data_IF_949049582438
#
_entry.id   IF_949049582438
#
_cell.length_a   1.000
_cell.length_b   1.000
_cell.length_c   1.000
_cell.angle_alpha   90.00
_cell.angle_beta   90.00
_cell.angle_gamma   90.00
#
_symmetry.space_group_name_H-M   'P 1'
#
loop_
_entity.id
_entity.type
_entity.pdbx_description
1 polymer ?
#
# COMPACT_ATOMS: atom_id res chain seq x y z
N UNK A 1 -9.01 7.04 -11.44
CA UNK A 1 -10.20 7.44 -10.33
C UNK A 1 -9.54 8.47 -9.08
N UNK A 2 -8.99 7.60 -8.35
CA UNK A 2 -8.53 7.82 -6.77
C UNK A 2 -7.32 9.53 -7.03
N UNK A 3 -6.10 9.12 -8.24
CA UNK A 3 -5.77 10.44 -8.29
C UNK A 3 -6.50 11.59 -9.03
N UNK A 4 -7.59 11.16 -9.75
CA UNK A 4 -8.29 12.47 -10.14
C UNK A 4 -8.76 12.91 -8.43
N UNK A 5 -9.61 12.28 -7.78
CA UNK A 5 -10.11 12.46 -6.80
C UNK A 5 -9.03 13.13 -5.83
N UNK A 6 -7.79 12.81 -5.81
CA UNK A 6 -6.89 13.59 -4.66
C UNK A 6 -6.70 14.83 -5.13
N UNK A 7 -6.28 15.30 -6.44
CA UNK A 7 -6.04 16.25 -7.14
C UNK A 7 -7.65 17.30 -7.27
N UNK A 8 -8.14 16.60 -6.91
CA UNK A 8 -9.56 17.52 -6.98
C UNK A 8 -9.78 17.78 -5.33
N UNK A 9 -9.74 16.80 -4.02
CA UNK A 9 -9.39 17.59 -2.95
C UNK A 9 -8.17 18.29 -2.82
N UNK A 10 -7.43 18.68 -3.90
CA UNK A 10 -6.38 19.40 -3.34
C UNK A 10 -6.78 21.13 -3.69
N UNK A 11 -7.53 21.15 -5.16
CA UNK A 11 -7.85 21.96 -5.39
C UNK A 11 -8.76 22.77 -4.45
N UNK A 12 -10.06 21.63 -3.96
CA UNK A 12 -11.14 22.41 -3.31
C UNK A 12 -10.68 22.87 -1.51
N UNK A 13 -9.74 22.12 -1.25
CA UNK A 13 -9.38 21.97 0.18
C UNK A 13 -7.96 23.02 0.20
N UNK A 14 -7.68 23.10 -0.44
CA UNK A 14 -6.36 23.97 -0.69
C UNK A 14 -5.18 23.38 0.04
N UNK A 15 -5.21 22.41 0.09
CA UNK A 15 -4.00 21.16 0.54
C UNK A 15 -2.86 20.52 -0.71
N UNK A 16 -1.73 20.20 -0.11
CA UNK A 16 -0.81 19.54 -0.98
C UNK A 16 -1.00 18.34 -1.59
N UNK A 17 -0.93 18.28 -2.80
CA UNK A 17 -1.01 16.14 -3.13
C UNK A 17 -0.84 15.53 -2.20
N UNK A 18 0.47 15.87 -1.60
CA UNK A 18 1.34 14.68 -0.10
C UNK A 18 0.21 14.80 0.63
N UNK A 19 -0.28 15.78 1.24
CA UNK A 19 -1.17 15.44 2.35
C UNK A 19 -1.73 14.27 2.19
N UNK A 20 -2.23 13.86 1.08
CA UNK A 20 -3.25 12.94 0.69
C UNK A 20 -2.40 12.26 0.31
N UNK A 21 -2.49 10.58 -0.11
CA UNK A 21 -1.65 9.73 -0.54
C UNK A 21 -2.68 8.38 -1.09
N UNK A 22 -2.60 7.73 -2.46
CA UNK A 22 -3.27 5.78 -3.15
C UNK A 22 -2.31 5.44 -2.65
N UNK A 23 -3.00 4.50 -1.85
CA UNK A 23 -3.10 3.10 -2.06
C UNK A 23 -3.50 1.88 -3.13
N UNK A 24 -3.04 1.09 -3.99
CA UNK A 24 -3.55 0.18 -4.52
C UNK A 24 -3.00 -1.22 -4.12
N UNK A 25 -4.08 -1.63 -3.90
CA UNK A 25 -3.59 -3.47 -3.19
C UNK A 25 -4.11 -3.99 -4.33
N UNK A 26 -3.50 -5.00 -5.60
CA UNK A 26 -3.80 -5.94 -5.84
C UNK A 26 -3.79 -7.50 -5.34
N UNK A 27 -5.30 -8.31 -5.76
CA UNK A 27 -5.27 -9.26 -4.84
C UNK A 27 -5.18 -10.66 -5.97
N UNK A 28 -4.55 -11.55 -5.31
CA UNK A 28 -3.92 -12.71 -6.34
C UNK A 28 -5.15 -13.19 -7.01
N UNK A 29 -6.21 -13.48 -6.28
CA UNK A 29 -7.55 -14.74 -6.10
C UNK A 29 -8.15 -14.10 -7.12
N UNK A 30 -8.31 -13.02 -7.44
CA UNK A 30 -9.06 -12.16 -8.12
C UNK A 30 -8.59 -10.86 -9.21
N UNK A 31 -9.39 -10.54 -10.19
CA UNK A 31 -9.11 -9.80 -11.25
C UNK A 31 -9.81 -7.93 -10.55
N UNK A 32 -9.88 -8.12 -9.11
CA UNK A 32 -9.75 -6.72 -8.32
C UNK A 32 -8.95 -6.53 -7.78
N UNK A 33 -9.04 -4.97 -7.64
CA UNK A 33 -8.15 -4.11 -6.47
C UNK A 33 -8.61 -3.35 -5.52
N UNK A 34 -8.18 -3.59 -4.43
CA UNK A 34 -8.65 -2.46 -3.57
C UNK A 34 -7.81 -0.96 -3.95
N UNK A 35 -8.48 -0.39 -3.29
CA UNK A 35 -7.67 1.19 -4.09
C UNK A 35 -8.04 2.19 -2.23
N UNK A 36 -7.45 2.48 -1.77
CA UNK A 36 -7.25 2.89 -0.50
C UNK A 36 -6.73 4.81 -0.83
N UNK A 37 -7.52 6.04 -0.22
CA UNK A 37 -6.86 7.24 -0.17
C UNK A 37 -6.75 7.25 1.19
N UNK A 38 -5.77 8.02 1.62
CA UNK A 38 -5.65 7.71 3.08
C UNK A 38 -4.60 9.08 3.65
N UNK A 39 -4.31 9.49 4.74
CA UNK A 39 -4.31 10.37 5.47
C UNK A 39 -2.42 9.98 5.99
N UNK A 40 -1.76 10.37 5.68
CA UNK A 40 -0.45 10.16 6.17
C UNK A 40 0.66 10.55 7.22
N UNK A 41 -0.18 11.83 7.87
CA UNK A 41 -0.10 12.34 9.20
C UNK A 41 -0.25 11.38 10.33
N UNK A 42 0.92 11.07 11.15
CA UNK A 42 0.06 10.39 12.56
C UNK A 42 -1.03 11.37 13.46
N UNK A 43 -2.18 10.59 13.18
CA UNK A 43 -3.10 11.19 14.19
C UNK A 43 -4.38 12.15 13.18
N UNK A 44 -3.97 11.54 12.02
CA UNK A 44 -5.04 12.48 10.96
C UNK A 44 -4.69 13.64 11.33
N UNK A 45 -5.12 14.54 9.85
CA UNK A 45 -4.80 15.76 9.46
C UNK A 45 -6.40 16.42 9.32
N UNK A 46 -7.52 15.18 9.66
CA UNK A 46 -8.12 15.79 9.10
C UNK A 46 -9.07 15.96 8.09
N UNK A 47 -8.14 15.79 6.97
CA UNK A 47 -8.47 16.79 5.29
C UNK A 47 -9.68 15.46 4.77
N UNK A 48 -9.31 14.09 5.03
CA UNK A 48 -10.34 13.02 5.15
C UNK A 48 -11.54 13.38 5.12
N UNK A 49 -11.64 13.91 6.62
CA UNK A 49 -13.44 14.25 7.11
C UNK A 49 -13.88 15.66 6.13
N UNK A 50 -12.98 16.49 5.75
CA UNK A 50 -13.32 17.21 4.87
C UNK A 50 -13.09 17.24 4.02
N UNK A 51 -12.80 16.34 3.02
CA UNK A 51 -13.16 15.53 2.00
C UNK A 51 -14.44 14.77 1.84
N UNK A 52 -15.09 14.12 2.69
CA UNK A 52 -15.97 13.79 2.48
C UNK A 52 -17.25 14.72 2.56
N UNK A 53 -16.94 15.31 3.49
CA UNK A 53 -17.84 16.95 4.21
C UNK A 53 -18.46 17.44 2.52
N UNK A 54 -17.36 18.02 2.03
CA UNK A 54 -17.30 18.54 0.68
C UNK A 54 -17.31 17.69 -0.53
N UNK A 55 -17.38 16.23 -0.33
CA UNK A 55 -17.44 15.34 -1.31
C UNK A 55 -18.11 16.18 -2.95
N UNK A 56 -19.29 16.39 -2.97
CA UNK A 56 -19.70 16.52 -4.04
C UNK A 56 -19.15 18.02 -5.13
N UNK A 57 -17.83 18.85 -4.29
CA UNK A 57 -17.39 19.87 -4.38
C UNK A 57 -15.95 19.07 -5.19
N UNK A 58 -15.21 18.03 -4.50
CA UNK A 58 -14.17 17.07 -4.93
C UNK A 58 -14.62 16.39 -5.71
N UNK A 59 -15.74 15.38 -6.46
CA UNK A 59 -16.34 15.26 -7.41
C UNK A 59 -16.21 16.05 -8.72
N UNK A 60 -16.74 17.30 -8.27
CA UNK A 60 -16.83 18.40 -9.67
C UNK A 60 -15.84 18.46 -10.52
N UNK A 61 -14.91 19.02 -9.55
CA UNK A 61 -13.14 19.21 -9.16
C UNK A 61 -12.62 18.55 -9.89
N UNK A 62 -12.72 16.58 -9.31
CA UNK A 62 -11.75 15.80 -10.36
C UNK A 62 -12.43 15.57 -11.71
N UNK A 63 -13.24 15.25 -11.96
CA UNK A 63 -14.28 15.45 -12.86
C UNK A 63 -13.62 16.59 -14.55
N UNK A 64 -13.90 17.65 -13.47
CA UNK A 64 -13.31 18.97 -14.33
C UNK A 64 -11.71 18.47 -14.78
N UNK A 65 -11.38 18.15 -13.94
CA UNK A 65 -9.23 17.50 -14.51
C UNK A 65 -9.55 16.44 -15.67
N UNK A 66 -10.30 15.50 -15.12
CA UNK A 66 -9.87 14.35 -16.36
C UNK A 66 -10.88 14.91 -17.79
N UNK A 67 -12.14 15.70 -17.72
CA UNK A 67 -12.74 15.87 -19.05
C UNK A 67 -11.67 17.19 -19.65
N UNK A 68 -11.44 17.83 -19.14
CA UNK A 68 -11.37 19.53 -19.72
C UNK A 68 -9.40 19.62 -19.67
N UNK A 69 -8.57 18.27 -20.10
CA UNK A 69 -7.41 18.84 -20.21
C UNK A 69 -7.02 19.45 -20.97
N UNK A 70 -5.96 21.03 -20.42
CA UNK A 70 -5.83 21.72 -21.01
C UNK A 70 -5.14 21.18 -22.64
N UNK A 71 -4.31 19.82 -22.54
CA UNK A 71 -3.38 19.47 -23.73
C UNK A 71 -4.22 18.63 -24.44
N UNK A 72 -5.69 18.22 -24.26
CA UNK A 72 -6.13 17.44 -24.78
C UNK A 72 -5.49 15.89 -25.10
N UNK A 73 -5.03 15.61 -24.18
CA UNK A 73 -4.36 14.10 -24.08
C UNK A 73 -5.02 13.25 -24.34
N UNK A 74 -4.37 12.04 -24.95
CA UNK A 74 -5.25 10.49 -25.32
C UNK A 74 -5.67 9.97 -23.88
N UNK A 75 -4.59 10.00 -23.12
CA UNK A 75 -4.58 8.69 -21.50
C UNK A 75 -4.22 9.75 -20.50
N UNK A 76 -3.26 10.52 -20.02
CA UNK A 76 -3.12 11.13 -19.31
C UNK A 76 -1.37 12.11 -19.81
N UNK A 77 -1.61 13.10 -18.92
CA UNK A 77 -0.18 13.86 -18.91
C UNK A 77 -0.40 15.06 -18.02
N UNK A 78 0.60 15.91 -17.57
CA UNK A 78 1.44 16.42 -16.47
C UNK A 78 0.32 17.86 -16.12
N UNK A 79 -0.39 17.82 -17.26
CA UNK A 79 -1.36 18.96 -17.32
C UNK A 79 -2.89 18.36 -16.95
N UNK A 80 -3.12 17.16 -16.58
CA UNK A 80 -4.26 16.22 -15.81
C UNK A 80 -3.77 15.31 -14.62
N UNK A 81 -3.58 13.88 -14.66
CA UNK A 81 -3.33 13.24 -13.76
C UNK A 81 -1.92 12.89 -13.38
N UNK A 82 -1.41 12.93 -14.18
CA UNK A 82 0.34 12.92 -14.12
C UNK A 82 1.40 14.05 -13.08
N UNK A 83 1.70 13.09 -12.31
CA UNK A 83 2.65 13.90 -11.15
C UNK A 83 4.13 13.27 -11.21
N UNK A 84 5.34 14.27 -10.70
CA UNK A 84 6.57 13.36 -10.49
C UNK A 84 6.18 12.23 -9.22
N UNK A 85 5.29 12.52 -8.87
CA UNK A 85 5.49 11.52 -7.18
C UNK A 85 4.31 9.74 -7.98
N UNK A 86 3.81 10.21 -8.79
CA UNK A 86 2.82 8.81 -9.47
C UNK A 86 3.57 8.39 -10.73
N UNK A 87 4.68 8.38 -10.91
CA UNK A 87 5.21 7.89 -12.06
C UNK A 87 5.61 6.48 -12.27
N UNK A 88 5.64 5.98 -11.22
CA UNK A 88 5.44 4.44 -11.33
C UNK A 88 4.30 3.80 -11.97
N UNK A 89 3.28 4.80 -11.83
CA UNK A 89 2.38 4.25 -12.56
C UNK A 89 1.67 5.01 -13.92
N UNK A 90 1.96 5.65 -14.07
CA UNK A 90 1.96 6.90 -15.27
C UNK A 90 1.64 6.06 -16.56
N UNK A 91 1.91 5.01 -17.19
CA UNK A 91 1.52 3.91 -18.04
C UNK A 91 0.23 3.43 -17.65
N UNK A 92 -0.69 3.77 -16.61
CA UNK A 92 -2.04 2.61 -16.09
C UNK A 92 -2.76 4.28 -16.16
N UNK A 93 -2.51 5.07 -16.24
CA UNK A 93 -3.52 6.27 -15.89
C UNK A 93 -4.01 6.77 -17.08
N UNK A 94 -5.42 6.54 -17.35
CA UNK A 94 -6.34 6.81 -18.16
C UNK A 94 -7.64 8.15 -17.92
N UNK A 95 -7.41 9.09 -18.24
CA UNK A 95 -8.56 10.13 -18.29
C UNK A 95 -10.01 9.78 -18.93
N UNK A 96 -10.07 8.82 -19.63
CA UNK A 96 -11.53 8.67 -20.31
C UNK A 96 -11.61 7.67 -19.10
N UNK A 97 -11.45 6.59 -19.06
CA UNK A 97 -11.78 5.55 -17.96
C UNK A 97 -12.22 6.66 -16.44
N UNK A 98 -11.12 7.30 -16.53
CA UNK A 98 -11.44 8.14 -14.82
C UNK A 98 -12.98 8.85 -14.96
N UNK A 99 -12.79 9.38 -15.92
CA UNK A 99 -14.54 10.14 -16.26
C UNK A 99 -15.54 9.69 -16.48
N UNK A 100 -15.40 8.22 -16.96
CA UNK A 100 -16.50 7.37 -17.37
C UNK A 100 -16.98 6.90 -15.48
N UNK A 101 -15.93 6.30 -15.06
CA UNK A 101 -16.13 5.83 -13.94
C UNK A 101 -16.81 6.84 -12.70
N UNK A 102 -16.04 8.34 -12.75
CA UNK A 102 -16.25 9.17 -11.65
C UNK A 102 -17.99 9.92 -12.02
N UNK A 103 -18.17 9.52 -13.41
CA UNK A 103 -19.91 9.81 -13.86
C UNK A 103 -21.00 9.08 -13.58
N UNK A 104 -20.38 8.10 -13.12
CA UNK A 104 -20.95 6.99 -12.70
C UNK A 104 -21.70 6.91 -10.65
N UNK A 105 -20.52 7.84 -10.53
CA UNK A 105 -20.10 8.28 -9.37
C UNK A 105 -21.35 9.47 -8.89
N UNK A 106 -22.80 8.84 -8.98
CA UNK A 106 -23.56 10.03 -8.55
C UNK A 106 -23.65 10.77 -7.03
N UNK A 107 -23.69 11.45 -6.86
CA UNK A 107 -24.14 12.58 -5.89
C UNK A 107 -23.90 12.07 -4.31
N UNK A 108 -23.17 11.54 -4.07
CA UNK A 108 -22.91 11.63 -2.41
C UNK A 108 -21.79 10.15 -1.39
N UNK A 109 -20.33 10.43 -1.19
CA UNK A 109 -20.26 9.14 -0.03
C UNK A 109 -21.13 9.27 0.81
N UNK A 110 -21.77 8.48 1.26
CA UNK A 110 -22.27 8.08 2.51
C UNK A 110 -21.50 7.77 3.68
N UNK A 111 -20.96 8.37 4.50
CA UNK A 111 -20.35 8.08 6.08
C UNK A 111 -21.22 6.85 6.47
N UNK A 112 -20.49 5.53 6.32
CA UNK A 112 -20.77 4.54 7.02
C UNK A 112 -20.55 4.17 8.21
N UNK A 113 -20.57 3.89 9.44
CA UNK A 113 -19.86 3.18 10.58
C UNK A 113 -20.01 2.10 10.66
N UNK A 114 -20.49 0.85 9.63
CA UNK A 114 -20.21 -0.22 9.36
C UNK A 114 -19.30 -0.40 9.11
N UNK A 115 -18.06 -0.93 9.47
CA UNK A 115 -17.18 -1.27 9.14
C UNK A 115 -17.22 -2.47 8.55
N UNK A 116 -16.98 -2.93 7.16
CA UNK A 116 -17.31 -4.33 7.01
C UNK A 116 -16.94 -5.59 7.58
N UNK A 117 -17.53 -6.06 8.33
CA UNK A 117 -17.05 -7.34 9.17
C UNK A 117 -15.78 -7.68 8.62
N UNK A 118 -14.90 -7.87 9.27
CA UNK A 118 -13.48 -8.40 9.03
C UNK A 118 -13.94 -9.53 9.14
N UNK A 119 -13.73 -10.72 7.50
CA UNK A 119 -14.57 -11.73 7.33
C UNK A 119 -13.48 -12.93 8.19
N UNK A 120 -14.91 -13.71 9.15
CA UNK A 120 -14.78 -14.01 10.48
C UNK A 120 -12.98 -15.08 10.09
N UNK A 121 -12.02 -14.47 11.47
CA UNK A 121 -10.83 -14.38 11.04
C UNK A 121 -10.59 -15.99 10.81
N UNK A 122 -9.78 -16.30 9.09
CA UNK A 122 -9.54 -17.49 9.23
C UNK A 122 -8.79 -18.39 10.17
N UNK A 123 -8.86 -19.03 10.88
CA UNK A 123 -8.62 -20.03 11.99
C UNK A 123 -7.42 -19.62 12.22
N UNK A 124 -6.92 -19.44 13.63
CA UNK A 124 -5.84 -19.08 14.07
C UNK A 124 -4.74 -19.80 13.98
N UNK A 125 -4.88 -21.23 13.65
CA UNK A 125 -4.25 -22.18 13.46
C UNK A 125 -3.60 -22.39 11.34
N UNK A 126 -4.51 -21.48 11.24
CA UNK A 126 -4.54 -20.79 9.50
C UNK A 126 -2.95 -19.67 9.49
N UNK A 127 -2.70 -19.66 10.65
CA UNK A 127 -1.91 -17.57 10.71
C UNK A 127 -0.38 -17.77 10.11
N UNK A 128 -0.31 -19.47 10.31
CA UNK A 128 1.01 -19.74 10.07
C UNK A 128 1.31 -20.00 8.37
N UNK A 129 0.11 -20.28 7.71
CA UNK A 129 0.53 -21.09 6.46
C UNK A 129 0.37 -19.86 5.18
N UNK A 130 -0.22 -18.64 5.34
CA UNK A 130 -0.99 -17.57 3.91
C UNK A 130 1.12 -16.91 3.87
N UNK A 131 1.45 -16.73 3.04
CA UNK A 131 2.57 -16.10 2.44
C UNK A 131 1.96 -14.63 2.19
N UNK A 132 2.37 -13.40 2.83
CA UNK A 132 2.98 -12.26 3.00
C UNK A 132 2.32 -11.59 1.55
N UNK A 133 3.51 -12.74 0.89
CA UNK A 133 3.24 -11.77 -0.23
C UNK A 133 4.06 -13.01 -1.39
N UNK A 134 4.19 -12.39 -2.78
CA UNK A 134 4.36 -14.12 -3.61
C UNK A 134 5.80 -13.90 -3.96
N UNK A 135 6.63 -13.43 -3.23
CA UNK A 135 8.00 -13.49 -3.43
C UNK A 135 8.93 -14.43 -2.04
N UNK A 136 8.01 -14.21 -0.94
CA UNK A 136 7.83 -15.21 0.49
C UNK A 136 7.61 -16.38 0.01
N UNK A 137 6.15 -16.62 -0.89
CA UNK A 137 5.39 -17.94 -1.42
C UNK A 137 6.77 -18.85 -2.24
N UNK A 138 7.64 -17.78 -2.74
CA UNK A 138 8.26 -18.28 -3.54
C UNK A 138 9.35 -19.08 -2.98
N UNK A 139 9.56 -18.08 -2.15
CA UNK A 139 11.12 -18.31 -1.40
C UNK A 139 10.71 -20.00 -0.31
N UNK A 140 9.52 -19.96 0.44
CA UNK A 140 9.08 -20.96 1.04
C UNK A 140 8.89 -22.54 0.18
N UNK A 141 8.60 -21.75 -1.21
CA UNK A 141 8.42 -23.51 -2.00
C UNK A 141 9.83 -23.83 -2.51
N UNK A 142 10.92 -22.74 -2.63
CA UNK A 142 12.18 -23.09 -3.15
C UNK A 142 12.92 -24.15 -1.72
N UNK A 143 12.36 -23.43 -0.62
CA UNK A 143 13.44 -24.20 0.44
C UNK A 143 12.43 -24.97 0.89
N UNK A 144 11.41 -25.57 0.78
CA UNK A 144 10.98 -27.14 1.11
C UNK A 144 11.12 -28.02 -0.16
N UNK A 145 11.32 -27.45 -1.45
CA UNK A 145 12.08 -27.87 -2.36
C UNK A 145 13.31 -28.55 -2.09
N UNK A 146 14.16 -28.01 -1.83
CA UNK A 146 15.58 -28.35 -1.10
C UNK A 146 15.67 -28.84 0.26
N UNK A 147 14.38 -29.51 1.31
CA UNK A 147 14.33 -30.19 1.82
C UNK A 147 14.19 -29.64 3.18
N UNK A 148 14.12 -28.27 3.43
CA UNK A 148 13.80 -27.79 4.66
C UNK A 148 12.70 -27.78 5.08
N UNK A 149 12.21 -27.65 6.01
CA UNK A 149 10.85 -27.43 6.63
C UNK A 149 10.47 -26.73 6.81
N UNK A 150 8.68 -26.07 6.38
CA UNK A 150 8.16 -24.26 6.66
C UNK A 150 9.09 -24.42 7.59
N UNK A 151 9.84 -22.93 7.86
CA UNK A 151 10.26 -22.08 8.94
C UNK A 151 8.95 -21.04 9.44
N UNK A 152 9.18 -20.76 10.61
CA UNK A 152 8.24 -20.15 11.66
C UNK A 152 8.18 -18.83 10.64
N UNK A 153 7.30 -17.85 10.92
CA UNK A 153 7.17 -16.28 10.57
C UNK A 153 6.14 -15.44 11.07
N UNK A 154 6.14 -14.19 11.28
CA UNK A 154 5.85 -13.28 11.64
C UNK A 154 6.17 -12.93 13.45
N UNK A 155 7.18 -13.62 13.77
CA UNK A 155 7.64 -13.77 15.22
C UNK A 155 8.59 -12.14 15.22
N UNK A 156 8.36 -11.27 16.23
CA UNK A 156 9.16 -10.26 16.11
C UNK A 156 10.14 -10.75 17.31
N UNK A 157 11.40 -10.25 16.84
CA UNK A 157 12.62 -11.05 17.60
C UNK A 157 13.25 -9.33 18.02
N UNK A 158 13.74 -9.54 19.60
CA UNK A 158 14.29 -8.21 19.94
C UNK A 158 15.50 -8.82 20.26
N UNK A 159 15.96 -7.15 19.02
CA UNK A 159 17.83 -7.35 19.31
C UNK A 159 18.32 -6.18 20.54
N UNK A 160 19.74 -5.99 20.35
CA UNK A 160 20.36 -5.14 21.33
C UNK A 160 19.67 -3.80 21.67
N UNK A 161 19.33 -3.47 22.62
CA UNK A 161 18.60 -2.05 22.73
C UNK A 161 19.03 -0.68 21.48
N UNK A 162 20.02 -1.32 20.84
CA UNK A 162 20.62 0.07 19.92
C UNK A 162 20.34 -0.19 18.48
N UNK A 163 19.82 -1.82 18.24
CA UNK A 163 19.41 -2.27 16.88
C UNK A 163 17.44 -1.80 17.15
N UNK A 164 17.16 -2.28 18.54
CA UNK A 164 15.64 -2.21 18.08
C UNK A 164 15.16 -4.03 18.43
N UNK A 165 13.96 -3.75 17.87
CA UNK A 165 13.36 -5.37 16.69
C UNK A 165 13.37 -5.55 15.57
N UNK A 166 13.25 -6.96 15.21
CA UNK A 166 13.15 -6.90 13.71
C UNK A 166 12.23 -8.15 13.40
N UNK A 167 11.62 -8.23 12.31
CA UNK A 167 10.22 -9.64 12.02
C UNK A 167 10.68 -10.06 10.92
N UNK A 168 12.04 -10.78 10.76
CA UNK A 168 12.14 -12.08 10.07
C UNK A 168 11.17 -12.75 9.03
N UNK A 169 11.15 -12.56 7.64
CA UNK A 169 10.02 -13.40 7.21
C UNK A 169 10.05 -14.81 7.13
N UNK A 170 10.80 -15.64 7.17
CA UNK A 170 11.50 -16.43 7.79
C UNK A 170 12.37 -16.88 8.96
N UNK A 171 11.98 -17.53 10.20
CA UNK A 171 12.99 -18.33 10.92
C UNK A 171 12.85 -19.90 11.12
N UNK A 172 14.37 -20.11 11.03
CA UNK A 172 14.68 -21.69 11.27
C UNK A 172 15.60 -21.36 13.03
N UNK A 173 14.64 -22.25 14.07
CA UNK A 173 15.10 -22.37 15.06
C UNK A 173 15.90 -23.33 15.16
N UNK A 174 16.94 -23.52 16.14
CA UNK A 174 18.35 -24.52 16.18
C UNK A 174 17.26 -25.52 16.99
N UNK A 175 17.01 -27.08 16.71
CA UNK A 175 16.45 -28.09 17.28
C UNK A 175 16.96 -28.60 19.05
N UNK A 176 17.81 -27.59 19.16
CA UNK A 176 18.74 -28.38 20.81
C UNK A 176 19.70 -27.13 20.95
N UNK A 177 18.94 -27.23 22.41
CA UNK A 177 19.31 -25.49 22.64
C UNK A 177 19.61 -23.94 22.60
N UNK A 178 19.91 -23.36 23.35
CA UNK A 178 19.84 -21.83 23.86
C UNK A 178 18.93 -21.26 22.60
N UNK A 179 18.29 -20.31 23.33
CA UNK A 179 17.20 -19.70 22.56
C UNK A 179 17.52 -18.43 21.65
N UNK A 180 19.02 -18.27 21.42
CA UNK A 180 20.05 -17.50 20.75
C UNK A 180 20.39 -18.30 19.35
N UNK A 181 20.11 -19.52 19.25
CA UNK A 181 20.70 -19.65 17.92
C UNK A 181 19.89 -20.22 16.92
N UNK A 182 19.86 -19.93 15.48
CA UNK A 182 18.81 -20.12 14.34
C UNK A 182 19.23 -19.31 13.23
N UNK A 183 18.62 -19.35 12.22
CA UNK A 183 18.63 -18.55 10.72
C UNK A 183 17.74 -17.81 10.75
N UNK A 184 17.50 -16.50 10.14
CA UNK A 184 16.46 -15.35 10.20
C UNK A 184 16.83 -15.06 8.78
N UNK A 185 16.07 -15.31 8.05
CA UNK A 185 15.78 -15.11 6.30
C UNK A 185 14.99 -13.81 6.46
N UNK A 186 15.53 -12.33 5.59
CA UNK A 186 14.45 -11.38 5.28
C UNK A 186 14.82 -11.83 3.90
N UNK A 187 13.81 -11.10 3.16
CA UNK A 187 12.89 -11.06 1.69
C UNK A 187 13.59 -9.24 1.60
N UNK A 188 14.22 -9.06 1.31
CA UNK A 188 14.49 -7.33 0.75
C UNK A 188 13.37 -7.01 -0.62
N UNK A 189 12.33 -6.10 -0.20
CA UNK A 189 11.39 -6.09 -1.18
C UNK A 189 12.37 -5.00 -2.37
N UNK A 190 12.48 -5.12 -3.42
CA UNK A 190 12.63 -4.43 -4.56
C UNK A 190 12.05 -2.85 -4.92
N UNK A 191 11.87 -2.44 -3.41
CA UNK A 191 11.68 -0.96 -3.60
C UNK A 191 13.08 0.01 -3.37
N UNK A 192 13.38 0.54 -4.71
CA UNK A 192 14.62 1.20 -4.65
C UNK A 192 14.67 2.22 -3.67
N UNK A 193 13.76 2.24 -2.61
CA UNK A 193 13.24 3.40 -1.93
C UNK A 193 13.89 2.82 -0.28
N UNK A 194 13.66 1.33 0.13
CA UNK A 194 14.66 0.94 1.09
C UNK A 194 15.87 0.79 1.37
N UNK A 195 16.94 0.36 -0.46
CA UNK A 195 18.08 0.67 -0.44
C UNK A 195 18.84 1.71 -0.38
N UNK A 196 18.21 2.74 -0.68
CA UNK A 196 18.28 4.48 -0.67
C UNK A 196 18.52 5.38 0.67
N UNK A 197 18.30 4.47 1.70
CA UNK A 197 18.20 5.18 2.79
C UNK A 197 19.02 4.59 3.46
N UNK A 198 20.14 5.39 3.67
CA UNK A 198 21.19 5.21 4.83
C UNK A 198 21.44 4.68 6.09
N UNK A 199 20.17 4.98 6.20
CA UNK A 199 19.76 4.51 8.21
C UNK A 199 19.51 3.14 7.84
N UNK A 200 18.24 2.74 6.90
CA UNK A 200 18.18 1.21 7.22
C UNK A 200 19.27 0.53 6.30
N UNK A 201 20.13 0.35 5.79
CA UNK A 201 21.30 0.50 5.14
C UNK A 201 22.28 0.16 6.47
N UNK A 202 22.63 0.65 7.17
CA UNK A 202 23.18 0.87 8.86
C UNK A 202 22.58 -0.28 9.82
N UNK A 203 21.11 -0.24 10.02
CA UNK A 203 20.47 -1.56 10.97
C UNK A 203 20.30 -3.00 10.21
N UNK A 204 19.96 -2.93 9.34
CA UNK A 204 20.77 -4.22 8.22
C UNK A 204 21.88 -4.96 8.13
N UNK A 205 23.09 -3.69 8.23
CA UNK A 205 24.54 -4.32 8.49
C UNK A 205 24.88 -5.23 10.15
N UNK A 206 23.70 -4.54 10.77
CA UNK A 206 23.85 -4.69 12.31
C UNK A 206 23.00 -5.89 12.73
N UNK A 207 21.55 -6.53 11.99
CA UNK A 207 21.15 -7.70 11.70
C UNK A 207 21.92 -8.70 11.54
#
# INVERSE_FOLDING_TARGET
VLEALRMGAAQVLDMHLDDLQVLVIGHVDRDEVDALLWDPMPGGSGLIDQMIGRFTEVLAAARSIVEECPAACVAACIDCLQTFRNGFYHKYLDRAVAAECLADWGGGLRATHDIPERQPERDESARGALPVNQAEARLRALLLAAGFADGLRGEQLKLDPAVGTTTPDVIYRAAHHDEDEGVCIYLDGLSEHLHGNPATAAKDRQI
#
